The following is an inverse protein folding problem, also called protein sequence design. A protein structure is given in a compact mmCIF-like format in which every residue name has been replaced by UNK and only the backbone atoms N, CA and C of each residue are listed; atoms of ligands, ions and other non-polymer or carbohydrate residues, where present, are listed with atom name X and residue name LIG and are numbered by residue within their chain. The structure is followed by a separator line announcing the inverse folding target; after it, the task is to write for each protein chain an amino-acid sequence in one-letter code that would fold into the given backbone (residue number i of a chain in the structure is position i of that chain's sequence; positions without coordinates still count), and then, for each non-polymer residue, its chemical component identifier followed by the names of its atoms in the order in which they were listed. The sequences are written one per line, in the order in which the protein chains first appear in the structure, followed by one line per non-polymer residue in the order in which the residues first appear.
data_IF_873040131172
#
_entry.id   IF_873040131172
#
_cell.length_a   1.000
_cell.length_b   1.000
_cell.length_c   1.000
_cell.angle_alpha   90.00
_cell.angle_beta   90.00
_cell.angle_gamma   90.00
#
_symmetry.space_group_name_H-M   'P 1'
#
loop_
_entity.id
_entity.type
_entity.pdbx_description
1 polymer ?
#
# COMPACT_ATOMS: atom_id res chain seq x y z
N UNK A 1 10.38 -16.62 -8.10
CA UNK A 1 8.64 -17.58 -7.66
C UNK A 1 8.72 -18.49 -8.50
N UNK A 2 8.65 -18.81 -9.46
CA UNK A 2 8.02 -20.85 -9.77
C UNK A 2 8.68 -21.86 -8.98
N UNK A 3 10.18 -21.61 -8.82
CA UNK A 3 11.01 -22.52 -7.70
C UNK A 3 10.33 -23.08 -5.99
N UNK A 4 9.96 -21.82 -5.68
CA UNK A 4 9.29 -21.89 -4.72
C UNK A 4 7.89 -22.21 -4.38
N UNK A 5 7.47 -21.96 -5.77
CA UNK A 5 5.89 -22.78 -5.81
C UNK A 5 6.10 -23.97 -5.81
N UNK A 6 6.95 -24.33 -6.80
CA UNK A 6 7.18 -26.27 -7.01
C UNK A 6 7.42 -27.10 -4.95
N UNK A 7 7.95 -26.22 -4.20
CA UNK A 7 8.09 -26.06 -2.62
C UNK A 7 6.72 -26.43 -2.03
N UNK A 8 5.68 -25.73 -2.61
CA UNK A 8 4.10 -25.50 -2.09
C UNK A 8 3.45 -26.68 -2.16
N UNK A 9 3.69 -27.39 -2.70
CA UNK A 9 2.98 -29.38 -2.43
C UNK A 9 1.92 -29.34 -3.50
N UNK A 10 1.18 -30.18 -3.29
CA UNK A 10 -0.41 -30.55 -4.00
C UNK A 10 -1.07 -29.41 -4.35
N UNK A 11 -1.51 -28.25 -3.52
CA UNK A 11 -2.52 -27.14 -3.85
C UNK A 11 -2.08 -26.40 -5.19
N UNK A 12 -0.40 -26.72 -5.27
CA UNK A 12 0.06 -26.29 -6.48
C UNK A 12 -0.58 -26.95 -8.05
N UNK A 13 0.07 -28.31 -8.00
CA UNK A 13 -0.51 -29.07 -8.57
C UNK A 13 -2.19 -29.01 -8.69
N UNK A 14 -2.98 -29.45 -7.83
CA UNK A 14 -4.13 -29.13 -7.86
C UNK A 14 -4.86 -27.92 -8.32
N UNK A 15 -4.21 -26.64 -8.42
CA UNK A 15 -4.50 -25.32 -8.82
C UNK A 15 -4.48 -25.25 -10.22
N UNK A 16 -3.33 -25.43 -10.52
CA UNK A 16 -2.62 -25.76 -11.91
C UNK A 16 -3.49 -26.96 -12.82
N UNK A 17 -3.99 -28.48 -12.55
CA UNK A 17 -4.80 -28.98 -12.96
C UNK A 17 -6.39 -28.32 -13.03
N UNK A 18 -7.14 -27.64 -12.24
CA UNK A 18 -8.05 -27.18 -11.81
C UNK A 18 -8.49 -25.96 -13.05
N UNK A 19 -7.42 -25.30 -13.75
CA UNK A 19 -7.23 -23.62 -13.93
C UNK A 19 -7.46 -23.13 -12.98
N UNK A 20 -7.11 -23.16 -11.76
CA UNK A 20 -7.14 -21.99 -10.79
C UNK A 20 -6.27 -21.35 -10.53
N UNK A 21 -4.79 -21.92 -10.85
CA UNK A 21 -3.51 -21.33 -10.87
C UNK A 21 -2.71 -21.38 -12.41
N UNK A 22 -2.28 -20.07 -12.74
CA UNK A 22 -1.66 -20.22 -13.96
C UNK A 22 -0.18 -19.78 -13.36
N UNK A 23 1.15 -19.97 -14.15
CA UNK A 23 2.43 -19.69 -13.84
C UNK A 23 2.85 -19.08 -15.60
N UNK A 24 2.58 -17.55 -15.51
CA UNK A 24 3.00 -17.07 -16.61
C UNK A 24 4.76 -17.10 -16.70
N UNK A 25 5.00 -17.26 -17.40
CA UNK A 25 6.67 -17.19 -17.57
C UNK A 25 7.15 -16.28 -18.51
N UNK A 26 6.20 -16.03 -19.65
CA UNK A 26 6.25 -14.89 -21.14
C UNK A 26 5.88 -13.73 -20.50
N UNK A 27 6.24 -12.83 -20.64
CA UNK A 27 5.93 -11.19 -20.48
C UNK A 27 4.83 -10.80 -21.68
N UNK A 28 3.98 -10.92 -21.42
CA UNK A 28 3.25 -10.22 -22.50
C UNK A 28 3.26 -9.02 -22.88
N UNK A 29 3.49 -8.41 -24.25
CA UNK A 29 3.84 -7.01 -23.90
C UNK A 29 5.01 -6.42 -23.99
N UNK A 30 6.13 -7.41 -23.47
CA UNK A 30 7.43 -6.95 -23.18
C UNK A 30 8.38 -7.71 -24.45
N UNK A 31 9.11 -7.02 -25.29
CA UNK A 31 10.10 -7.39 -25.78
C UNK A 31 11.58 -7.23 -25.70
N UNK A 32 12.69 -7.59 -25.38
CA UNK A 32 13.77 -7.08 -25.16
C UNK A 32 14.37 -6.26 -25.93
N UNK A 33 14.40 -6.38 -27.26
CA UNK A 33 14.79 -5.61 -28.37
C UNK A 33 13.53 -4.45 -28.68
N UNK A 34 12.50 -4.64 -28.33
CA UNK A 34 11.88 -3.30 -29.23
C UNK A 34 10.84 -2.79 -27.87
N UNK A 35 11.22 -3.25 -26.40
CA UNK A 35 11.47 -2.63 -25.15
C UNK A 35 9.51 -2.73 -24.57
N UNK A 36 8.60 -2.39 -23.84
CA UNK A 36 7.48 -2.57 -23.07
C UNK A 36 6.63 -1.70 -24.30
N UNK A 37 5.46 -2.84 -24.65
CA UNK A 37 4.34 -2.28 -25.31
C UNK A 37 3.40 -2.04 -23.71
N UNK A 38 2.56 -0.94 -23.82
CA UNK A 38 1.55 -0.96 -22.04
C UNK A 38 0.63 -1.37 -22.86
N UNK A 39 -0.28 -1.14 -24.46
CA UNK A 39 -1.55 -1.52 -24.86
C UNK A 39 -1.48 -2.66 -24.81
N UNK A 40 -0.34 -3.68 -25.27
CA UNK A 40 -0.52 -5.20 -25.54
C UNK A 40 -0.52 -5.67 -24.45
N UNK A 41 0.41 -5.30 -23.16
CA UNK A 41 0.29 -5.86 -21.40
C UNK A 41 -0.72 -5.56 -21.26
N UNK A 42 -1.75 -4.56 -21.11
CA UNK A 42 -2.91 -3.98 -20.77
C UNK A 42 -4.11 -5.32 -21.31
N UNK A 43 -4.28 -5.32 -22.52
CA UNK A 43 -4.87 -6.14 -23.45
C UNK A 43 -4.92 -7.73 -22.86
N UNK A 44 -3.28 -7.89 -22.83
CA UNK A 44 -3.12 -9.25 -21.73
C UNK A 44 -4.08 -9.62 -20.67
N UNK A 45 -3.96 -8.29 -19.85
CA UNK A 45 -4.95 -8.31 -18.55
C UNK A 45 -6.65 -8.31 -18.84
N UNK A 46 -7.07 -7.81 -19.83
CA UNK A 46 -8.26 -8.10 -20.37
C UNK A 46 -8.98 -9.56 -20.79
N UNK A 47 -8.05 -10.08 -21.88
CA UNK A 47 -8.31 -11.38 -22.24
C UNK A 47 -8.48 -12.55 -20.88
N UNK A 48 -7.21 -12.56 -19.97
CA UNK A 48 -7.45 -13.05 -19.16
C UNK A 48 -8.10 -12.99 -17.84
N UNK A 49 -8.73 -12.04 -17.65
CA UNK A 49 -9.82 -11.48 -17.07
C UNK A 49 -11.13 -12.12 -17.53
N UNK A 50 -11.07 -11.79 -18.30
CA UNK A 50 -12.64 -12.31 -19.64
C UNK A 50 -12.79 -13.61 -19.54
N UNK A 51 -11.30 -14.83 -20.02
CA UNK A 51 -11.31 -16.21 -20.27
C UNK A 51 -11.88 -16.32 -18.58
N UNK A 52 -11.30 -16.10 -17.36
CA UNK A 52 -11.31 -16.30 -16.28
C UNK A 52 -12.86 -16.16 -16.00
N UNK A 53 -13.54 -15.30 -16.23
CA UNK A 53 -15.15 -15.20 -16.23
C UNK A 53 -16.11 -16.06 -16.62
N UNK A 54 -15.41 -16.30 -18.43
CA UNK A 54 -16.35 -17.19 -18.95
C UNK A 54 -15.88 -18.49 -18.77
N UNK A 55 -14.98 -18.84 -17.69
CA UNK A 55 -14.80 -20.46 -16.40
C UNK A 55 -15.36 -20.35 -15.63
N UNK A 56 -15.95 -19.56 -15.35
CA UNK A 56 -16.64 -19.72 -13.96
C UNK A 56 -16.47 -18.92 -12.48
N UNK A 57 -15.11 -18.49 -13.04
CA UNK A 57 -14.37 -17.44 -11.69
C UNK A 57 -14.89 -16.18 -12.01
N UNK A 58 -15.19 -15.60 -10.51
CA UNK A 58 -15.51 -14.02 -10.18
C UNK A 58 -14.71 -13.28 -9.98
N UNK A 59 -13.21 -12.96 -10.50
CA UNK A 59 -12.15 -12.32 -10.82
C UNK A 59 -10.70 -13.48 -10.57
N UNK A 60 -9.76 -12.19 -10.88
CA UNK A 60 -7.99 -12.62 -11.37
C UNK A 60 -7.32 -12.53 -9.99
N UNK A 61 -6.81 -13.28 -9.18
CA UNK A 61 -5.60 -12.14 -8.38
C UNK A 61 -4.16 -12.62 -9.13
N UNK A 62 -3.39 -11.34 -9.11
CA UNK A 62 -1.72 -11.54 -9.82
C UNK A 62 -1.08 -11.33 -8.37
N UNK A 63 0.20 -12.16 -9.22
CA UNK A 63 1.25 -11.64 -8.30
C UNK A 63 2.17 -11.74 -9.31
N UNK A 64 3.17 -10.58 -9.89
CA UNK A 64 3.84 -10.12 -11.14
C UNK A 64 4.92 -10.01 -10.16
N UNK A 65 6.51 -10.75 -10.52
CA UNK A 65 7.77 -10.30 -10.52
C UNK A 65 8.26 -9.41 -11.72
N UNK A 66 8.68 -8.17 -10.73
CA UNK A 66 9.15 -6.90 -12.18
C UNK A 66 10.43 -6.96 -12.62
N UNK A 67 11.25 -8.22 -12.05
CA UNK A 67 12.41 -8.21 -12.40
C UNK A 67 12.98 -7.83 -13.65
N UNK A 68 11.80 -8.40 -14.14
CA UNK A 68 12.24 -8.19 -15.81
C UNK A 68 12.20 -7.28 -16.82
N UNK A 69 11.65 -5.71 -15.78
CA UNK A 69 11.76 -4.33 -15.86
C UNK A 69 12.82 -3.88 -15.45
N UNK A 70 13.71 -4.78 -14.52
CA UNK A 70 15.54 -3.97 -14.57
C UNK A 70 16.28 -4.58 -15.80
N UNK A 71 16.52 -5.08 -16.60
CA UNK A 71 17.06 -5.21 -17.84
C UNK A 71 16.93 -4.32 -18.62
N UNK A 72 17.81 -4.02 -19.72
CA UNK A 72 17.66 -3.29 -20.88
C UNK A 72 17.34 -3.51 -21.83
N UNK A 73 16.60 -2.25 -21.98
CA UNK A 73 15.74 -1.89 -22.86
C UNK A 73 13.82 -1.66 -22.23
N UNK A 74 14.03 -1.00 -21.17
CA UNK A 74 12.83 -0.79 -20.39
C UNK A 74 12.72 0.70 -20.42
N UNK A 75 11.98 1.24 -21.01
CA UNK A 75 11.76 2.95 -20.62
C UNK A 75 11.26 3.15 -19.36
N UNK A 76 11.60 3.52 -18.32
CA UNK A 76 11.14 4.08 -16.90
C UNK A 76 10.18 5.34 -17.34
N UNK A 77 9.92 6.01 -18.02
CA UNK A 77 8.85 6.59 -18.01
C UNK A 77 7.23 5.90 -18.37
N UNK A 78 7.83 4.93 -19.53
CA UNK A 78 6.47 3.90 -20.42
C UNK A 78 6.29 3.02 -19.18
N UNK A 79 7.11 2.71 -18.27
CA UNK A 79 6.67 1.55 -16.97
C UNK A 79 5.65 2.47 -16.07
N UNK A 80 6.46 4.00 -15.63
CA UNK A 80 5.68 4.14 -14.75
C UNK A 80 3.55 4.37 -15.25
N UNK A 81 3.73 5.08 -16.83
CA UNK A 81 2.98 5.21 -17.50
C UNK A 81 1.98 3.65 -17.49
N UNK A 82 2.53 2.80 -17.62
CA UNK A 82 1.59 1.61 -17.71
C UNK A 82 1.20 1.42 -16.54
N UNK A 83 2.22 1.55 -15.30
CA UNK A 83 1.57 1.17 -14.21
C UNK A 83 -0.08 2.25 -13.72
N UNK A 84 0.33 3.41 -13.75
CA UNK A 84 -0.52 4.41 -13.52
C UNK A 84 -1.85 3.78 -14.49
N UNK A 85 -1.81 3.51 -15.53
CA UNK A 85 -2.59 3.05 -16.15
C UNK A 85 -3.94 1.97 -16.18
N UNK A 86 -2.80 0.50 -15.25
CA UNK A 86 -3.02 -0.47 -15.27
C UNK A 86 -3.97 -0.63 -13.93
N UNK A 87 -3.62 0.44 -12.63
CA UNK A 87 -4.60 1.00 -11.61
C UNK A 87 -6.07 1.06 -12.07
N UNK A 88 -6.01 1.66 -12.68
CA UNK A 88 -7.36 1.93 -13.55
C UNK A 88 -8.62 1.18 -13.72
N UNK A 89 -7.59 0.34 -14.44
CA UNK A 89 -8.18 -0.86 -15.76
C UNK A 89 -8.25 -1.95 -14.62
N UNK A 90 -7.59 -2.12 -13.50
CA UNK A 90 -7.60 -3.52 -12.21
C UNK A 90 -9.32 -3.43 -11.82
N UNK A 91 -9.40 -1.45 -11.47
CA UNK A 91 -10.40 -1.78 -10.54
C UNK A 91 -11.99 -2.20 -11.62
N UNK A 92 -12.05 -1.72 -12.73
CA UNK A 92 -13.26 -1.73 -13.54
C UNK A 92 -13.00 -3.87 -14.08
N UNK A 93 -12.61 -4.48 -13.47
CA UNK A 93 -11.97 -5.68 -14.22
C UNK A 93 -11.94 -6.92 -12.94
N UNK A 94 -12.64 -6.82 -12.08
CA UNK A 94 -12.46 -7.66 -10.72
C UNK A 94 -10.67 -8.04 -10.50
N UNK A 95 -10.25 -7.50 -11.16
CA UNK A 95 -8.45 -7.49 -11.17
C UNK A 95 -8.01 -7.30 -10.17
N UNK A 96 -7.23 -8.08 -9.03
CA UNK A 96 -6.32 -7.96 -8.16
C UNK A 96 -4.64 -8.01 -8.28
N UNK A 97 -3.91 -6.74 -8.25
CA UNK A 97 -2.34 -7.60 -8.41
C UNK A 97 -1.15 -6.95 -7.65
N UNK A 98 -0.54 -7.50 -7.29
CA UNK A 98 0.72 -6.79 -6.43
C UNK A 98 1.75 -7.10 -7.64
N UNK A 99 2.81 -5.95 -7.54
CA UNK A 99 3.62 -6.06 -8.56
C UNK A 99 4.73 -5.53 -7.71
N UNK A 100 5.24 -6.72 -7.47
CA UNK A 100 7.13 -6.90 -6.76
C UNK A 100 8.48 -6.45 -7.42
N UNK A 101 8.90 -5.19 -6.60
CA UNK A 101 9.94 -4.64 -7.40
C UNK A 101 10.96 -5.02 -6.38
N UNK A 102 12.03 -5.49 -6.78
CA UNK A 102 13.40 -5.84 -5.93
C UNK A 102 14.22 -4.23 -5.99
N UNK A 103 14.51 -4.56 -4.73
CA UNK A 103 14.92 -3.04 -4.24
C UNK A 103 16.40 -3.15 -4.96
N UNK A 104 16.92 -4.22 -4.53
CA UNK A 104 18.49 -3.82 -5.09
C UNK A 104 18.70 -3.92 -6.96
N UNK A 105 17.45 -4.22 -7.45
CA UNK A 105 17.72 -4.45 -9.08
C UNK A 105 16.42 -2.85 -9.75
N UNK A 106 16.42 -1.67 -8.59
CA UNK A 106 15.36 -0.91 -9.54
C UNK A 106 16.15 0.65 -8.38
N UNK A 107 16.36 1.42 -9.04
CA UNK A 107 16.72 2.77 -8.15
C UNK A 107 15.41 3.76 -7.62
N UNK A 108 15.76 4.02 -6.06
CA UNK A 108 14.91 4.88 -5.57
C UNK A 108 14.48 5.61 -6.29
N UNK A 109 14.37 6.52 -6.95
CA UNK A 109 13.57 7.47 -7.61
C UNK A 109 13.01 6.68 -8.59
N UNK A 110 13.06 5.78 -9.51
CA UNK A 110 12.16 4.92 -10.27
C UNK A 110 10.61 3.80 -9.31
N UNK A 111 11.34 3.58 -7.69
CA UNK A 111 10.85 3.13 -6.77
C UNK A 111 9.35 3.65 -6.37
N UNK A 112 9.64 5.62 -6.03
CA UNK A 112 9.18 6.36 -5.38
C UNK A 112 8.40 6.43 -6.64
N UNK A 113 8.45 7.10 -7.81
CA UNK A 113 7.59 6.74 -8.76
C UNK A 113 6.34 5.66 -8.95
N UNK A 114 7.04 4.52 -9.05
CA UNK A 114 6.28 3.63 -8.95
C UNK A 114 5.15 3.08 -7.89
N UNK A 115 5.85 3.89 -6.46
CA UNK A 115 4.87 4.01 -5.11
C UNK A 115 3.67 4.72 -5.56
N UNK A 116 4.01 5.96 -6.49
CA UNK A 116 2.74 6.91 -6.65
C UNK A 116 1.97 6.60 -7.42
N UNK A 117 2.04 5.96 -8.34
CA UNK A 117 1.58 5.05 -9.76
C UNK A 117 0.78 3.82 -8.83
N UNK A 118 0.72 3.32 -8.00
CA UNK A 118 -0.01 2.24 -7.11
C UNK A 118 -0.63 2.98 -5.60
N UNK A 119 -1.84 2.64 -5.69
CA UNK A 119 -3.08 2.72 -4.72
C UNK A 119 -2.20 2.57 -3.16
N UNK A 120 -1.72 1.73 -2.86
CA UNK A 120 -1.00 0.59 -1.86
C UNK A 120 -0.05 0.29 -2.31
N UNK A 121 0.50 0.06 -0.92
CA UNK A 121 1.84 -0.67 -0.81
C UNK A 121 2.15 -1.40 -0.04
N UNK A 122 2.87 -2.78 -0.36
CA UNK A 122 3.24 -3.58 0.65
C UNK A 122 4.30 -3.40 1.88
N UNK A 123 4.26 -3.57 2.99
CA UNK A 123 5.05 -3.45 4.23
C UNK A 123 6.37 -4.21 4.22
N UNK A 124 7.06 -4.16 4.46
CA UNK A 124 8.09 -5.26 4.24
C UNK A 124 8.39 -6.53 5.14
N UNK A 125 7.18 -5.95 6.25
CA UNK A 125 6.77 -7.25 6.98
C UNK A 125 5.52 -6.68 7.67
N UNK A 126 5.03 -7.80 8.46
CA UNK A 126 3.89 -7.63 9.22
C UNK A 126 3.36 -6.80 10.32
N UNK A 127 4.65 -6.42 10.62
CA UNK A 127 5.06 -6.01 11.94
C UNK A 127 5.64 -4.96 12.22
N UNK A 128 5.36 -4.32 10.60
CA UNK A 128 6.25 -3.15 10.19
C UNK A 128 5.08 -1.61 10.75
N UNK A 129 5.75 -1.01 11.19
CA UNK A 129 5.22 0.57 10.91
C UNK A 129 5.60 1.61 10.24
N UNK A 130 5.04 2.37 9.41
CA UNK A 130 5.59 3.24 8.35
C UNK A 130 5.34 4.37 8.22
N UNK A 131 5.49 5.57 7.99
CA UNK A 131 4.83 7.34 8.75
C UNK A 131 5.41 7.44 7.02
N UNK A 132 4.22 8.31 6.26
CA UNK A 132 4.80 8.84 4.68
C UNK A 132 3.82 10.24 4.87
N UNK A 133 4.81 11.35 4.78
CA UNK A 133 4.84 12.59 5.06
C UNK A 133 4.23 13.23 3.52
N UNK A 134 3.36 14.30 3.78
CA UNK A 134 2.76 14.74 2.55
C UNK A 134 2.37 15.91 2.84
N UNK A 135 3.41 17.10 2.56
CA UNK A 135 3.19 18.75 3.28
C UNK A 135 2.90 18.76 4.24
N UNK A 136 2.04 18.95 5.15
CA UNK A 136 1.10 18.90 6.49
C UNK A 136 0.73 17.81 7.13
N UNK A 137 0.33 17.02 6.22
CA UNK A 137 -0.45 15.33 6.47
C UNK A 137 0.75 14.61 6.55
N UNK A 138 0.80 13.86 7.87
CA UNK A 138 1.20 12.34 7.96
C UNK A 138 0.53 11.45 8.27
N UNK A 139 1.02 10.06 7.10
CA UNK A 139 -0.02 9.12 6.91
C UNK A 139 0.84 7.67 7.63
N UNK A 140 0.09 7.10 8.59
CA UNK A 140 0.74 6.43 9.20
C UNK A 140 -0.25 4.57 8.90
N UNK A 141 1.24 3.83 9.00
CA UNK A 141 0.42 2.61 7.81
C UNK A 141 1.09 1.30 8.92
N UNK A 142 0.55 0.11 8.97
CA UNK A 142 1.08 -1.39 9.42
C UNK A 142 0.57 -1.24 11.15
N UNK A 143 1.11 -1.27 12.44
CA UNK A 143 0.97 -1.51 13.75
C UNK A 143 1.96 -0.61 14.57
N UNK A 144 0.82 -0.14 15.47
CA UNK A 144 1.09 1.18 16.28
C UNK A 144 0.92 0.20 17.55
N UNK A 145 1.93 -0.41 18.19
CA UNK A 145 1.90 -1.72 19.08
C UNK A 145 3.52 -1.28 20.18
N UNK A 146 3.41 -2.74 20.54
CA UNK A 146 4.95 -2.47 21.63
C UNK A 146 6.06 -2.57 20.91
N UNK A 147 6.10 -3.42 19.83
CA UNK A 147 7.67 -3.48 18.97
C UNK A 147 7.78 -1.69 18.37
N UNK A 148 6.93 -1.26 18.08
CA UNK A 148 6.89 -0.18 16.64
C UNK A 148 6.58 1.12 18.14
N UNK A 149 6.73 0.49 19.51
CA UNK A 149 6.66 2.03 20.29
C UNK A 149 7.44 3.30 19.98
N UNK A 150 8.74 2.99 20.29
CA UNK A 150 9.88 3.84 19.99
C UNK A 150 9.81 4.39 18.50
N UNK A 151 9.31 3.82 17.78
CA UNK A 151 9.65 4.65 16.58
C UNK A 151 8.13 5.29 16.17
N UNK A 152 7.68 5.15 16.55
CA UNK A 152 6.00 5.83 16.98
C UNK A 152 6.02 6.93 17.95
N UNK A 153 7.01 7.14 18.86
CA UNK A 153 6.41 8.35 19.93
C UNK A 153 7.82 9.01 19.30
N UNK A 154 8.84 8.84 18.46
CA UNK A 154 9.85 9.70 18.02
C UNK A 154 9.66 10.69 16.93
N UNK A 155 8.75 9.85 15.56
CA UNK A 155 7.93 10.56 14.95
C UNK A 155 7.16 11.54 15.15
N UNK A 156 5.94 11.15 15.85
CA UNK A 156 5.00 11.67 16.29
C UNK A 156 5.29 13.12 17.01
N UNK A 157 6.71 12.81 17.81
CA UNK A 157 6.92 13.97 18.29
C UNK A 157 7.85 14.88 17.59
N UNK A 158 8.83 14.68 16.61
CA UNK A 158 9.17 15.05 15.62
C UNK A 158 8.21 16.12 14.77
N UNK A 159 6.83 15.56 14.36
CA UNK A 159 6.19 15.59 13.71
C UNK A 159 5.40 16.58 13.75
N UNK A 160 5.22 16.27 15.14
CA UNK A 160 4.26 17.89 15.92
C UNK A 160 4.83 19.11 16.59
N UNK A 161 6.28 18.99 16.63
CA UNK A 161 7.13 19.78 17.23
C UNK A 161 7.45 21.41 15.32
N UNK A 162 8.19 22.00 15.75
CA UNK A 162 8.13 22.95 15.34
C UNK A 162 7.55 23.83 14.32
N UNK A 163 7.78 24.85 13.13
CA UNK A 163 7.02 25.54 12.84
C UNK A 163 6.53 24.75 11.01
N UNK A 164 6.95 24.10 10.83
CA UNK A 164 6.38 23.43 9.70
C UNK A 164 5.19 21.70 10.21
N UNK A 165 4.89 22.00 11.60
CA UNK A 165 4.60 20.74 12.29
C UNK A 165 3.21 20.34 11.46
N UNK A 166 2.68 19.21 11.80
CA UNK A 166 1.44 18.54 11.03
C UNK A 166 0.08 19.20 11.75
N UNK A 167 -0.73 19.11 10.48
CA UNK A 167 -1.88 19.49 10.63
C UNK A 167 -3.26 18.37 10.61
N UNK A 168 -2.74 17.33 9.79
CA UNK A 168 -3.41 15.93 10.02
C UNK A 168 -2.75 14.97 10.27
N UNK A 169 -2.76 14.40 10.89
CA UNK A 169 -2.26 12.52 11.16
C UNK A 169 -3.78 11.77 10.81
N UNK A 170 -3.02 10.82 9.79
CA UNK A 170 -4.31 9.38 9.30
C UNK A 170 -3.46 8.35 9.74
N UNK A 171 -5.15 7.72 10.28
CA UNK A 171 -4.15 6.27 10.85
C UNK A 171 -5.29 5.01 10.10
N UNK A 172 -5.91 5.55 9.42
CA UNK A 172 -6.85 4.78 8.45
C UNK A 172 -6.17 3.68 7.78
N UNK A 173 -5.07 3.54 7.73
CA UNK A 173 -4.39 2.30 7.41
C UNK A 173 -3.41 1.82 8.32
N UNK A 174 -3.65 1.81 9.32
CA UNK A 174 -3.15 1.38 10.75
C UNK A 174 -4.02 -0.20 10.57
N UNK A 175 -2.91 -1.34 10.57
CA UNK A 175 -4.25 -2.30 11.15
C UNK A 175 -4.47 -2.70 12.35
N UNK A 176 -3.48 -2.07 13.42
CA UNK A 176 -3.43 -1.79 14.83
C UNK A 176 -2.61 -1.10 15.60
N UNK A 177 -3.68 -0.34 16.46
CA UNK A 177 -2.92 0.74 17.73
C UNK A 177 -3.27 0.26 18.97
N UNK A 178 -2.28 0.01 20.03
CA UNK A 178 -2.62 0.24 21.14
C UNK A 178 -2.84 1.34 22.00
N UNK A 179 -3.02 1.01 23.32
CA UNK A 179 -3.39 2.50 23.92
C UNK A 179 -2.59 3.01 24.79
N UNK A 180 -1.08 3.03 24.06
CA UNK A 180 0.20 3.63 24.20
C UNK A 180 0.12 4.79 23.28
N UNK A 181 -0.12 4.26 22.00
CA UNK A 181 0.07 5.11 20.90
C UNK A 181 -1.16 5.88 21.11
N UNK A 182 -2.60 5.69 21.28
CA UNK A 182 -3.60 6.73 21.51
C UNK A 182 -3.19 7.75 22.67
N UNK A 183 -2.57 7.28 23.72
CA UNK A 183 -1.97 8.25 24.62
C UNK A 183 -1.03 9.67 24.52
N UNK A 184 0.01 8.83 23.24
CA UNK A 184 0.49 9.41 22.63
C UNK A 184 0.35 10.69 22.39
N UNK A 185 -0.67 10.10 20.98
CA UNK A 185 -1.39 11.32 20.42
C UNK A 185 -1.91 12.37 21.01
N UNK A 186 -2.96 12.19 21.98
CA UNK A 186 -3.41 13.05 23.11
C UNK A 186 -2.50 13.27 24.01
N UNK A 187 -1.44 13.44 24.52
CA UNK A 187 -0.64 13.95 25.13
C UNK A 187 -0.12 14.58 24.68
N UNK A 188 0.44 14.42 23.27
CA UNK A 188 1.13 15.63 22.34
C UNK A 188 0.73 16.21 22.08
N UNK A 189 -1.21 16.21 21.52
CA UNK A 189 -1.95 17.32 20.75
C UNK A 189 -2.31 18.18 21.96
N UNK A 190 -2.45 17.75 23.36
CA UNK A 190 -1.98 18.46 24.59
C UNK A 190 -1.12 19.70 24.39
N UNK A 191 -0.12 19.28 24.01
CA UNK A 191 0.79 20.63 24.38
C UNK A 191 1.09 21.46 23.23
N UNK A 192 0.62 20.97 22.00
CA UNK A 192 0.15 22.47 21.31
C UNK A 192 -0.65 22.97 21.31
N UNK A 193 0.53 24.78 21.02
CA UNK A 193 0.04 26.33 20.93
C UNK A 193 -1.84 26.22 21.22
N UNK A 194 -2.27 26.88 21.52
CA UNK A 194 -3.74 27.08 21.53
C UNK A 194 -4.12 27.60 20.22
N UNK A 195 -5.01 27.46 19.60
CA UNK A 195 -5.24 28.14 17.72
C UNK A 195 -5.15 26.86 17.13
N UNK A 196 -4.29 25.80 16.75
CA UNK A 196 -3.82 25.51 15.91
C UNK A 196 -4.09 23.32 15.98
N UNK A 197 -5.33 23.91 15.41
CA UNK A 197 -6.01 22.38 15.06
C UNK A 197 -4.93 21.40 14.80
N UNK A 198 -4.87 20.09 15.39
CA UNK A 198 -5.02 18.56 14.64
C UNK A 198 -5.73 18.14 14.56
N UNK A 199 -6.03 17.52 12.90
CA UNK A 199 -6.97 16.96 12.85
C UNK A 199 -6.15 15.13 12.98
N UNK A 200 -7.19 14.38 13.38
CA UNK A 200 -6.68 13.05 13.56
C UNK A 200 -7.86 12.31 12.74
N UNK A 201 -7.55 11.75 11.44
CA UNK A 201 -8.30 10.87 10.31
C UNK A 201 -8.34 9.03 11.22
N UNK A 202 -9.35 8.84 11.17
CA UNK A 202 -9.17 7.24 12.14
C UNK A 202 -10.77 6.10 11.86
N UNK A 203 -10.54 4.74 11.63
CA UNK A 203 -11.73 4.36 11.93
C UNK A 203 -12.15 4.16 13.16
N UNK A 204 -13.29 3.58 13.16
CA UNK A 204 -13.71 3.85 14.40
C UNK A 204 -13.28 2.99 15.73
N UNK A 205 -12.70 1.66 15.75
CA UNK A 205 -11.97 1.07 16.82
C UNK A 205 -11.11 2.12 17.31
N UNK A 206 -10.00 2.67 16.54
CA UNK A 206 -9.12 3.97 16.84
C UNK A 206 -9.34 4.93 17.63
N UNK A 207 -10.72 5.53 16.77
CA UNK A 207 -11.42 6.50 17.39
C UNK A 207 -11.72 6.28 19.32
N UNK A 208 -12.44 4.92 19.19
CA UNK A 208 -12.75 4.12 20.63
C UNK A 208 -11.74 4.73 21.54
N UNK A 209 -10.45 4.13 20.93
CA UNK A 209 -9.50 4.44 22.02
C UNK A 209 -8.71 5.55 21.86
N UNK A 210 -9.25 6.52 21.29
CA UNK A 210 -8.77 8.03 21.48
C UNK A 210 -9.54 8.53 22.18
N UNK A 211 -11.03 8.65 22.58
CA UNK A 211 -11.77 8.84 23.56
C UNK A 211 -11.29 8.56 24.78
N UNK A 212 -11.35 6.87 24.73
CA UNK A 212 -10.75 6.28 26.23
C UNK A 212 -9.51 7.32 27.08
N UNK A 213 -8.70 7.60 25.84
CA UNK A 213 -7.52 8.28 26.26
C UNK A 213 -7.75 9.76 26.68
N UNK A 214 -9.21 10.49 26.64
CA UNK A 214 -9.71 12.00 26.88
C UNK A 214 -9.31 12.59 25.56
N UNK A 215 -9.30 12.13 24.21
CA UNK A 215 -9.67 12.98 23.38
C UNK A 215 -10.31 14.58 23.18
N UNK A 216 -11.83 13.61 23.18
CA UNK A 216 -12.49 15.04 23.67
C UNK A 216 -11.97 15.89 24.60
N UNK A 217 -11.34 15.66 25.38
CA UNK A 217 -10.71 16.96 26.42
C UNK A 217 -9.56 17.81 25.92
N UNK A 218 -9.71 17.39 24.70
CA UNK A 218 -8.57 18.38 23.72
C UNK A 218 -9.04 19.15 23.09
N UNK A 219 -9.27 20.65 23.31
CA UNK A 219 -10.08 21.61 22.27
C UNK A 219 -9.93 21.62 20.98
N UNK A 220 -8.43 21.58 20.67
CA UNK A 220 -7.59 21.69 19.01
C UNK A 220 -7.11 20.34 18.99
N UNK A 221 -7.70 19.25 19.38
CA UNK A 221 -7.62 17.89 18.63
C UNK A 221 -9.28 17.31 18.10
N UNK A 222 -9.24 17.12 16.96
CA UNK A 222 -10.39 17.18 15.92
C UNK A 222 -10.05 15.92 15.63
N UNK A 223 -11.25 14.85 15.78
CA UNK A 223 -10.84 13.31 15.62
C UNK A 223 -11.89 12.96 14.90
N UNK A 224 -11.31 13.11 13.70
CA UNK A 224 -12.49 12.77 11.98
C UNK A 224 -12.42 10.90 11.95
N UNK A 225 -13.86 10.45 12.20
CA UNK A 225 -13.85 8.82 11.53
C UNK A 225 -14.40 8.70 9.98
N UNK A 226 -13.26 8.16 9.94
CA UNK A 226 -13.77 7.62 8.54
C UNK A 226 -14.71 6.41 8.56
N UNK A 227 -15.31 5.95 7.91
CA UNK A 227 -16.12 4.88 6.96
C UNK A 227 -15.64 3.86 6.19
N UNK A 228 -14.75 3.43 5.69
CA UNK A 228 -14.53 2.44 4.66
C UNK A 228 -15.83 2.31 4.11
N UNK A 229 -16.59 2.54 3.00
CA UNK A 229 -17.66 2.26 2.49
C UNK A 229 -16.94 0.95 1.46
N UNK A 230 -17.98 -0.12 2.02
CA UNK A 230 -17.84 -1.42 1.84
C UNK A 230 -17.75 -1.48 -0.12
#
# INVERSE_FOLDING_TARGET
MAARLEACGSAVDSGLAAGQLLLCTEIAGFDPSCGLDPDARIRFWLELATRARAQGFTGVRIVADMGWAAGSGVDHDVLVEYESRLSTVLADLNLTAVCEYDQRLFDERLLQRIGRAHPKKVLPRLDALEFTRVGTELWAAGEADLATRDEFDAVLADALAGPDRITVLDLCELCFMDGHSARTIVRLARRRPAGRLLTVRCLPIQNQLLRLCNASAVPHLVVQEECFAQ
#
